data_IF_602028109969
#
_entry.id   IF_602028109969
#
_cell.length_a   1.000
_cell.length_b   1.000
_cell.length_c   1.000
_cell.angle_alpha   90.00
_cell.angle_beta   90.00
_cell.angle_gamma   90.00
#
_symmetry.space_group_name_H-M   'P 1'
#
loop_
_entity.id
_entity.type
_entity.pdbx_description
1 polymer ?
#
# COMPACT_ATOMS: atom_id res chain seq x y z
N UNK A 1 -0.16 -27.28 13.10
CA UNK A 1 -0.77 -25.99 12.82
C UNK A 1 -1.87 -25.56 11.70
N UNK A 2 -2.56 -25.18 12.24
CA UNK A 2 -3.61 -24.45 11.25
C UNK A 2 -3.55 -23.65 10.36
N UNK A 3 -3.46 -23.63 8.86
CA UNK A 3 -3.06 -21.99 8.26
C UNK A 3 -4.04 -21.23 9.05
N UNK A 4 -3.54 -19.73 8.99
CA UNK A 4 -4.18 -18.66 9.28
C UNK A 4 -5.04 -18.05 8.25
N UNK A 5 -6.62 -18.72 7.92
CA UNK A 5 -7.09 -17.97 6.65
C UNK A 5 -7.33 -16.57 7.06
N UNK A 6 -6.59 -15.87 6.43
CA UNK A 6 -7.26 -13.74 7.02
C UNK A 6 -8.82 -14.06 5.84
N UNK A 7 -9.39 -13.20 6.86
CA UNK A 7 -10.65 -12.75 5.94
C UNK A 7 -10.29 -12.12 4.59
N UNK A 8 -10.91 -11.81 3.85
CA UNK A 8 -11.42 -10.90 2.82
C UNK A 8 -11.65 -9.85 3.17
N UNK A 9 -11.56 -9.30 2.05
CA UNK A 9 -11.64 -7.63 2.17
C UNK A 9 -13.10 -7.25 2.79
N UNK A 10 -13.83 -8.02 2.11
CA UNK A 10 -15.31 -7.78 2.48
C UNK A 10 -15.61 -8.39 3.48
N UNK A 11 -15.43 -9.66 4.21
CA UNK A 11 -15.42 -10.18 5.18
C UNK A 11 -14.92 -9.47 6.70
N UNK A 12 -13.38 -8.93 6.77
CA UNK A 12 -13.00 -8.06 7.33
C UNK A 12 -14.12 -6.32 7.59
N UNK A 13 -14.40 -6.05 6.25
CA UNK A 13 -15.34 -4.56 6.18
C UNK A 13 -16.89 -5.24 7.32
N UNK A 14 -17.42 -6.16 7.10
CA UNK A 14 -18.65 -7.11 7.57
C UNK A 14 -18.04 -7.20 8.89
N UNK A 15 -16.97 -7.44 9.72
CA UNK A 15 -16.92 -8.27 10.17
C UNK A 15 -16.74 -7.27 11.36
N UNK A 16 -16.18 -5.80 11.51
CA UNK A 16 -16.25 -4.85 12.12
C UNK A 16 -17.65 -3.70 12.04
N UNK A 17 -18.54 -3.64 12.65
CA UNK A 17 -19.53 -2.87 12.60
C UNK A 17 -19.61 -1.44 11.88
N UNK A 18 -18.52 -1.04 13.31
CA UNK A 18 -18.18 0.59 12.66
C UNK A 18 -17.67 0.66 11.50
N UNK A 19 -16.95 0.01 11.14
CA UNK A 19 -16.24 -0.46 9.48
C UNK A 19 -17.09 -0.21 8.81
N UNK A 20 -17.89 -1.12 8.56
CA UNK A 20 -19.17 -1.43 7.84
C UNK A 20 -19.67 -0.22 7.82
N UNK A 21 -20.75 0.40 8.58
CA UNK A 21 -20.91 1.32 8.71
C UNK A 21 -20.95 2.42 8.07
N UNK A 22 -19.28 2.64 8.15
CA UNK A 22 -18.97 4.13 7.33
C UNK A 22 -18.65 4.34 6.12
N UNK A 23 -17.92 3.16 5.84
CA UNK A 23 -17.83 2.76 4.36
C UNK A 23 -19.42 2.44 3.46
N UNK A 24 -20.49 1.81 4.32
CA UNK A 24 -21.80 2.23 3.82
C UNK A 24 -22.27 3.22 3.86
N UNK A 25 -22.01 4.46 4.63
CA UNK A 25 -22.39 6.01 4.85
C UNK A 25 -21.68 6.48 3.58
N UNK A 26 -20.10 6.53 3.63
CA UNK A 26 -19.42 6.70 2.42
C UNK A 26 -19.92 6.49 1.24
N UNK A 27 -20.20 5.51 0.66
CA UNK A 27 -20.88 5.09 -0.48
C UNK A 27 -21.86 5.24 -0.75
N UNK A 28 -23.15 5.79 0.20
CA UNK A 28 -24.33 6.41 -0.20
C UNK A 28 -24.41 7.86 -0.03
N UNK A 29 -23.29 8.45 0.34
CA UNK A 29 -23.19 10.04 0.57
C UNK A 29 -23.20 10.66 -0.98
N UNK A 30 -23.86 11.97 -1.48
CA UNK A 30 -23.16 12.48 -2.93
C UNK A 30 -21.75 13.20 -2.69
N UNK A 31 -20.78 12.65 -2.46
CA UNK A 31 -19.39 12.93 -2.14
C UNK A 31 -18.87 12.30 -3.37
N UNK A 32 -17.86 13.13 -3.89
CA UNK A 32 -16.97 12.23 -5.50
C UNK A 32 -16.37 11.02 -4.68
N UNK A 33 -16.27 9.90 -5.73
CA UNK A 33 -15.24 8.89 -5.14
C UNK A 33 -14.12 9.08 -4.52
N UNK A 34 -13.20 10.44 -4.92
CA UNK A 34 -12.51 10.94 -4.61
C UNK A 34 -12.32 11.54 -2.96
N UNK A 35 -13.51 12.41 -2.73
CA UNK A 35 -13.68 13.03 -1.19
C UNK A 35 -13.86 11.47 -0.70
N UNK A 36 -14.97 10.37 -0.75
CA UNK A 36 -14.72 9.40 -0.24
C UNK A 36 -13.47 8.71 0.33
N UNK A 37 -12.55 8.87 -0.45
CA UNK A 37 -11.78 7.59 -0.07
C UNK A 37 -10.55 8.79 0.45
N UNK A 38 -10.56 9.82 0.52
CA UNK A 38 -10.13 11.13 1.63
C UNK A 38 -10.59 10.93 2.96
N UNK A 39 -12.02 10.87 2.82
CA UNK A 39 -12.65 10.78 4.77
C UNK A 39 -12.37 9.21 5.11
N UNK A 40 -12.38 7.91 4.45
CA UNK A 40 -11.88 6.70 4.59
C UNK A 40 -10.49 6.62 4.84
N UNK A 41 -9.42 7.12 4.18
CA UNK A 41 -8.46 7.07 4.41
C UNK A 41 -8.38 7.99 5.85
N UNK A 42 -8.50 8.90 6.13
CA UNK A 42 -8.45 9.59 7.84
C UNK A 42 -9.10 8.83 8.89
N UNK A 43 -10.13 8.59 8.35
CA UNK A 43 -10.85 7.14 9.25
C UNK A 43 -9.76 6.37 9.32
N UNK A 44 -9.72 5.73 8.64
CA UNK A 44 -8.76 4.27 8.71
C UNK A 44 -7.40 4.98 9.32
N UNK A 45 -6.94 5.74 9.14
CA UNK A 45 -5.66 5.97 10.04
C UNK A 45 -5.77 6.39 10.98
N UNK A 46 -6.69 6.78 11.56
CA UNK A 46 -6.95 7.32 13.04
C UNK A 46 -7.85 6.41 13.61
N UNK A 47 -8.22 5.24 12.92
CA UNK A 47 -8.84 4.04 13.78
C UNK A 47 -8.04 3.37 14.04
N UNK A 48 -6.49 2.85 13.20
CA UNK A 48 -5.78 1.97 12.86
C UNK A 48 -4.38 2.79 13.45
N UNK A 49 -3.83 3.32 13.28
CA UNK A 49 -2.99 4.22 13.44
C UNK A 49 -1.75 3.91 12.97
N UNK A 50 -2.80 3.88 11.51
CA UNK A 50 -1.20 3.27 10.29
C UNK A 50 -0.51 4.83 9.67
N UNK A 51 0.60 4.29 9.12
CA UNK A 51 1.51 5.36 8.90
C UNK A 51 1.60 5.91 7.50
N UNK A 52 0.99 7.21 7.59
CA UNK A 52 0.54 7.34 6.21
C UNK A 52 1.40 7.73 5.07
N UNK A 53 2.81 7.90 5.04
CA UNK A 53 3.91 7.94 4.91
C UNK A 53 5.29 7.19 5.49
N UNK A 54 5.88 6.80 3.92
CA UNK A 54 7.26 5.82 4.09
C UNK A 54 8.11 6.25 5.89
N UNK A 55 8.15 7.32 6.20
CA UNK A 55 8.44 7.98 7.36
C UNK A 55 7.79 8.68 8.59
N UNK A 56 6.80 7.84 8.23
CA UNK A 56 5.93 7.17 9.53
C UNK A 56 6.10 6.34 10.24
N UNK A 57 7.41 5.56 9.90
CA UNK A 57 7.46 4.28 10.12
C UNK A 57 8.86 4.35 11.23
N UNK A 58 8.56 4.26 12.41
CA UNK A 58 9.93 4.21 12.91
C UNK A 58 11.05 3.13 13.32
N UNK A 59 9.97 1.42 13.22
CA UNK A 59 10.61 0.54 12.91
C UNK A 59 10.31 -0.05 11.80
N UNK A 60 11.29 -0.48 10.46
CA UNK A 60 11.27 -1.06 9.21
C UNK A 60 11.75 -2.70 9.46
N UNK A 61 11.98 -3.01 10.41
CA UNK A 61 12.69 -4.89 10.44
C UNK A 61 11.49 -5.53 10.08
N UNK A 62 11.76 -6.47 9.70
CA UNK A 62 11.02 -7.75 9.53
C UNK A 62 10.34 -8.27 11.01
N UNK A 63 8.86 -8.22 10.87
CA UNK A 63 8.15 -8.67 11.86
C UNK A 63 7.31 -10.00 11.20
N UNK A 64 7.36 -11.06 13.13
CA UNK A 64 7.33 -12.50 12.59
C UNK A 64 5.61 -12.36 12.30
N UNK A 65 4.76 -12.68 10.83
CA UNK A 65 3.58 -12.33 10.38
C UNK A 65 2.70 -13.62 10.82
N UNK A 66 3.77 -15.00 11.28
CA UNK A 66 2.81 -15.73 11.56
C UNK A 66 3.56 -16.98 10.78
N UNK A 67 2.77 -17.67 9.52
CA UNK A 67 3.74 -17.95 8.61
C UNK A 67 4.60 -17.53 7.56
N UNK A 68 4.55 -16.30 7.44
CA UNK A 68 5.73 -15.29 6.68
C UNK A 68 6.02 -14.04 7.76
N UNK A 69 7.12 -13.46 6.57
CA UNK A 69 7.93 -12.53 7.32
C UNK A 69 7.12 -11.32 7.13
N UNK A 70 6.77 -10.05 7.45
CA UNK A 70 6.01 -9.00 7.13
C UNK A 70 7.17 -7.76 7.20
N UNK A 71 7.41 -6.57 6.39
CA UNK A 71 8.19 -5.35 6.59
C UNK A 71 6.78 -4.54 6.08
N UNK A 72 7.04 -3.93 7.64
CA UNK A 72 6.45 -2.72 7.68
C UNK A 72 6.39 -1.87 6.70
N UNK A 73 4.93 -0.81 6.24
CA UNK A 73 4.75 -0.54 4.99
C UNK A 73 3.35 0.61 5.16
N UNK A 74 3.31 1.48 4.72
CA UNK A 74 2.77 2.92 4.67
C UNK A 74 1.25 2.63 3.65
N UNK A 75 0.23 3.84 4.14
CA UNK A 75 -0.68 3.71 3.06
C UNK A 75 -0.33 4.13 1.75
N UNK A 76 0.12 5.47 1.88
CA UNK A 76 0.90 5.48 0.51
C UNK A 76 1.90 4.73 0.11
N UNK A 77 2.98 4.09 0.32
CA UNK A 77 3.52 3.12 -0.13
C UNK A 77 2.72 1.74 -0.83
N UNK A 78 1.63 1.64 -0.20
CA UNK A 78 1.08 0.67 -0.87
C UNK A 78 -0.03 0.80 -1.88
N UNK A 79 -0.49 1.91 -1.51
CA UNK A 79 -1.41 2.36 -2.63
C UNK A 79 -0.20 3.05 -4.02
N UNK A 80 1.05 3.50 -3.89
CA UNK A 80 1.98 3.45 -4.88
C UNK A 80 2.10 1.83 -5.39
N UNK A 81 1.90 0.73 -4.54
CA UNK A 81 2.85 -0.66 -5.40
C UNK A 81 1.01 -1.29 -5.53
N UNK A 82 -0.08 -0.90 -5.27
CA UNK A 82 -1.41 -1.60 -5.72
C UNK A 82 -1.25 -1.13 -7.19
N UNK A 83 -1.14 0.51 -7.18
CA UNK A 83 -1.57 0.99 -8.89
C UNK A 83 0.17 0.42 -9.62
N UNK A 84 0.76 0.46 -8.75
CA UNK A 84 2.50 -0.19 -10.01
C UNK A 84 1.51 -1.61 -10.60
N UNK A 85 1.20 -2.56 -9.63
CA UNK A 85 0.62 -4.10 -9.81
C UNK A 85 -0.51 -4.27 -10.79
N UNK A 86 -1.69 -3.04 -10.25
CA UNK A 86 -2.63 -2.67 -10.87
C UNK A 86 -2.85 -1.79 -11.73
N UNK A 87 -2.96 -1.32 -12.87
CA UNK A 87 -2.65 0.16 -13.06
C UNK A 87 -4.11 0.51 -13.71
N UNK A 88 -5.11 -0.90 -14.14
CA UNK A 88 -6.37 -0.81 -14.53
C UNK A 88 -7.46 -0.79 -13.12
N UNK A 89 -6.90 -0.82 -12.03
CA UNK A 89 -7.94 -0.24 -10.85
C UNK A 89 -7.29 0.41 -10.46
N UNK A 90 -8.13 1.94 -10.62
CA UNK A 90 -7.32 3.24 -9.76
C UNK A 90 -8.61 3.89 -9.31
N UNK A 91 -9.55 2.74 -8.90
CA UNK A 91 -10.70 3.93 -8.01
C UNK A 91 -9.74 3.97 -6.43
N UNK A 92 -9.95 5.20 -6.28
CA UNK A 92 -8.79 5.93 -4.99
C UNK A 92 -10.07 4.89 -3.99
N UNK A 93 -11.22 4.48 -3.83
CA UNK A 93 -11.68 4.10 -2.46
C UNK A 93 -11.15 2.82 -2.66
N UNK A 94 -11.14 1.84 -3.64
CA UNK A 94 -10.55 0.15 -3.48
C UNK A 94 -9.00 0.71 -3.21
N UNK A 95 -8.24 1.51 -3.75
CA UNK A 95 -6.64 1.55 -3.40
C UNK A 95 -6.71 1.81 -1.61
N UNK A 96 -7.70 2.75 -1.08
CA UNK A 96 -7.53 3.36 0.43
C UNK A 96 -7.95 2.14 1.34
N UNK A 97 -9.31 1.36 1.30
CA UNK A 97 -9.67 0.30 1.86
C UNK A 97 -8.60 -1.12 1.17
N UNK A 98 -7.89 -1.57 0.32
CA UNK A 98 -7.60 -2.47 -0.06
C UNK A 98 -5.91 -2.35 0.94
N UNK A 99 -5.49 -0.59 0.81
CA UNK A 99 -3.98 0.02 1.30
C UNK A 99 -4.15 -0.78 3.09
N UNK A 100 -5.43 -0.12 3.30
CA UNK A 100 -5.53 -0.50 5.08
C UNK A 100 -5.62 -2.07 5.42
N UNK A 101 -5.99 -2.55 4.55
CA UNK A 101 -7.02 -4.11 4.87
C UNK A 101 -5.54 -5.04 4.89
N UNK A 102 -4.65 -4.57 3.81
CA UNK A 102 -3.30 -5.34 4.16
C UNK A 102 -2.21 -4.93 4.89
N UNK A 103 -2.01 -3.83 5.11
CA UNK A 103 -1.09 -3.42 6.72
C UNK A 103 -1.70 -4.25 7.55
N UNK A 104 -3.21 -4.11 8.31
CA UNK A 104 -3.69 -4.69 8.96
C UNK A 104 -3.85 -5.86 9.59
N UNK A 105 -3.22 -6.45 8.48
CA UNK A 105 -3.29 -8.42 8.19
C UNK A 105 -1.93 -8.28 7.81
N UNK A 106 -0.79 -7.50 8.00
CA UNK A 106 0.63 -7.47 7.80
C UNK A 106 0.91 -8.55 6.77
N UNK A 107 -0.05 -8.30 5.27
CA UNK A 107 0.10 -8.53 3.86
C UNK A 107 0.83 -8.20 3.23
N UNK A 108 1.72 -8.79 2.31
CA UNK A 108 2.41 -8.17 1.39
C UNK A 108 2.13 -8.40 0.00
N UNK A 109 2.05 -6.76 -1.16
CA UNK A 109 2.21 -7.31 -2.49
C UNK A 109 3.53 -8.08 -2.96
N UNK A 110 2.99 -9.09 -3.98
CA UNK A 110 4.64 -9.39 -4.37
C UNK A 110 4.51 -8.88 -5.76
N UNK A 111 5.50 -7.87 -5.55
CA UNK A 111 6.16 -7.00 -6.86
C UNK A 111 7.07 -7.77 -7.82
N UNK A 112 7.21 -8.85 -7.44
CA UNK A 112 8.32 -9.28 -8.78
C UNK A 112 8.22 -9.68 -9.72
N UNK A 113 6.82 -10.42 -10.36
CA UNK A 113 6.08 -10.99 -11.43
C UNK A 113 6.15 -8.88 -12.77
N UNK A 114 5.59 -7.92 -11.80
CA UNK A 114 5.94 -6.69 -12.18
C UNK A 114 6.91 -5.86 -12.53
N UNK A 115 8.19 -6.03 -11.42
CA UNK A 115 8.83 -6.15 -11.41
C UNK A 115 10.07 -6.65 -12.98
N UNK A 116 9.50 -7.80 -13.44
CA UNK A 116 10.00 -8.79 -14.51
C UNK A 116 9.96 -7.64 -15.50
N UNK A 117 8.45 -7.16 -15.94
CA UNK A 117 8.18 -6.45 -17.03
C UNK A 117 9.05 -5.16 -17.38
N UNK A 118 10.03 -4.70 -16.13
CA UNK A 118 10.55 -3.49 -16.17
C UNK A 118 12.41 -3.39 -16.54
N UNK A 119 12.53 -5.02 -16.56
CA UNK A 119 13.95 -6.09 -16.72
C UNK A 119 14.18 -6.66 -18.21
N UNK A 120 15.41 -5.83 -18.74
CA UNK A 120 16.47 -6.69 -18.29
C UNK A 120 16.99 -6.66 -17.38
N UNK A 121 17.09 -7.71 -16.27
CA UNK A 121 17.07 -7.75 -15.18
C UNK A 121 18.16 -7.07 -14.11
N UNK A 122 19.61 -7.09 -15.00
CA UNK A 122 20.67 -6.47 -14.48
C UNK A 122 21.21 -5.12 -14.06
N UNK A 123 20.08 -4.36 -14.57
CA UNK A 123 20.22 -2.75 -14.54
C UNK A 123 18.90 -2.59 -13.02
N UNK A 124 18.02 -3.14 -12.66
CA UNK A 124 17.55 -2.58 -11.34
C UNK A 124 18.11 -2.83 -9.89
N UNK A 125 17.97 -1.19 -9.36
CA UNK A 125 18.75 -0.68 -8.36
C UNK A 125 17.85 -1.18 -7.07
N UNK A 126 16.20 -0.88 -7.32
CA UNK A 126 15.31 -0.86 -6.66
C UNK A 126 13.98 0.19 -7.22
N UNK A 127 13.36 0.40 -6.15
CA UNK A 127 12.01 1.14 -6.36
C UNK A 127 12.44 2.41 -5.33
N UNK A 128 12.38 3.37 -6.21
CA UNK A 128 12.13 4.70 -5.42
C UNK A 128 10.74 5.34 -5.01
N UNK A 129 10.11 5.63 -3.93
CA UNK A 129 8.38 6.27 -3.87
C UNK A 129 8.71 7.53 -4.05
N UNK A 130 7.37 8.79 -4.48
CA UNK A 130 7.18 9.69 -3.94
C UNK A 130 5.34 9.57 -4.11
N UNK A 131 5.21 11.09 -4.05
CA UNK A 131 3.68 11.30 -3.22
C UNK A 131 3.55 11.56 -2.07
N UNK A 132 2.20 12.18 -1.75
CA UNK A 132 1.72 12.80 -0.52
C UNK A 132 0.19 12.48 -0.46
N UNK A 133 -0.19 12.16 -1.15
CA UNK A 133 -1.84 11.89 -1.92
C UNK A 133 -2.07 10.77 -2.31
N UNK A 134 -3.20 10.09 -2.12
CA UNK A 134 -4.06 8.74 -2.94
C UNK A 134 -3.54 9.07 -4.15
N UNK A 135 -3.79 10.17 -5.20
CA UNK A 135 -3.54 10.28 -6.38
C UNK A 135 -1.77 10.73 -7.12
N UNK A 136 -0.84 11.22 -5.90
CA UNK A 136 0.17 11.48 -6.51
C UNK A 136 1.12 10.31 -5.55
N UNK A 137 1.02 9.16 -5.27
CA UNK A 137 1.00 8.61 -4.58
C UNK A 137 1.37 6.99 -5.68
N UNK A 138 3.41 7.47 -6.18
CA UNK A 138 3.79 6.47 -6.89
C UNK A 138 5.43 5.69 -6.92
N UNK A 139 4.92 4.33 -6.99
CA UNK A 139 6.87 3.60 -7.57
C UNK A 139 7.47 4.11 -8.58
N UNK A 140 8.39 4.42 -8.70
CA UNK A 140 9.14 4.38 -9.78
C UNK A 140 10.57 3.57 -9.78
N UNK A 141 10.94 2.60 -10.66
CA UNK A 141 11.87 1.64 -11.00
C UNK A 141 13.13 3.34 -10.95
N UNK A 142 14.67 2.49 -10.41
CA UNK A 142 15.54 3.35 -10.11
C UNK A 142 16.60 2.25 -10.58
N UNK A 143 17.57 2.53 -12.08
CA UNK A 143 18.51 1.84 -12.59
C UNK A 143 19.81 2.18 -12.18
N UNK A 144 20.88 1.19 -12.06
CA UNK A 144 22.14 1.25 -11.61
C UNK A 144 22.37 2.51 -12.60
N UNK A 145 23.16 3.71 -11.40
CA UNK A 145 23.27 4.23 -11.65
C UNK A 145 22.63 6.32 -11.81
N UNK A 146 21.14 5.40 -11.68
CA UNK A 146 19.89 6.79 -11.73
C UNK A 146 20.27 7.11 -9.90
N UNK A 147 19.53 8.31 -10.01
CA UNK A 147 19.71 9.20 -8.84
C UNK A 147 17.83 9.17 -8.25
N UNK A 148 17.73 8.29 -7.08
CA UNK A 148 15.97 8.09 -6.85
C UNK A 148 15.76 9.67 -6.48
N UNK A 149 16.73 10.56 -5.42
CA UNK A 149 16.79 11.96 -5.37
C UNK A 149 16.00 12.60 -6.74
N UNK A 150 16.72 12.73 -7.38
CA UNK A 150 16.73 13.25 -9.14
C UNK A 150 15.72 13.04 -9.29
N UNK A 151 14.72 11.96 -9.44
CA UNK A 151 13.27 11.57 -9.77
C UNK A 151 12.36 12.24 -8.78
N UNK A 152 12.45 12.75 -8.01
CA UNK A 152 11.81 13.59 -7.05
C UNK A 152 11.35 12.61 -5.73
N UNK A 153 12.22 11.55 -5.56
CA UNK A 153 11.93 10.48 -4.70
C UNK A 153 12.17 10.78 -3.27
N UNK A 154 10.83 10.49 -2.53
CA UNK A 154 11.23 11.20 -1.05
C UNK A 154 11.78 9.51 0.02
N UNK A 155 11.77 8.61 -0.88
CA UNK A 155 11.89 7.42 0.01
C UNK A 155 12.49 6.21 -1.00
N UNK A 156 13.25 5.11 -0.60
CA UNK A 156 13.77 4.14 -1.78
C UNK A 156 13.95 2.81 -1.08
N UNK A 157 13.44 1.80 -1.67
CA UNK A 157 13.09 0.73 -1.38
C UNK A 157 14.20 -0.17 -1.99
N UNK A 158 15.58 -0.96 -1.72
CA UNK A 158 16.37 -1.23 -2.05
C UNK A 158 15.92 -2.71 -2.60
N UNK A 159 16.16 -3.76 -3.81
CA UNK A 159 15.70 -4.55 -4.14
C UNK A 159 16.79 -5.26 -3.73
N UNK A 160 16.77 -6.56 -2.57
CA UNK A 160 17.49 -7.67 -1.93
C UNK A 160 17.49 -8.86 -3.26
N UNK A 161 18.13 -8.25 -4.46
CA UNK A 161 18.48 -9.80 -5.31
C UNK A 161 18.92 -10.94 -4.65
N UNK A 162 18.24 -11.92 -4.21
CA UNK A 162 18.69 -12.63 -3.48
C UNK A 162 18.88 -14.12 -4.39
#
# INVERSE_FOLDING_TARGET
>A
MQPKSWPSLEEWVESEQSLQQKITELYESDLSPEEQAREALSYLVDRYQLPLTPLDIEDREWENAGDSWYQPVSMFELIAQLKFVEPKNNDPRYLVLQSAYLIKHKLIIDLSQKLGDFLDADDLQGLGYRGQDIFEAELIPIKTGESWTDKGCTYFIKEQLQ
#
